data_IF_163707719633
#
_entry.id   IF_163707719633
#
_cell.length_a   1.000
_cell.length_b   1.000
_cell.length_c   1.000
_cell.angle_alpha   90.00
_cell.angle_beta   90.00
_cell.angle_gamma   90.00
#
_symmetry.space_group_name_H-M   'P 1'
#
loop_
_entity.id
_entity.type
_entity.pdbx_description
1 polymer ?
#
# COMPACT_ATOMS: atom_id res chain seq x y z
N UNK A 1 -36.75 -7.98 -1.41
CA UNK A 1 -35.20 -8.03 -1.50
C UNK A 1 -34.86 -9.43 -1.16
N UNK A 2 -34.45 -10.01 -2.32
CA UNK A 2 -33.77 -11.82 -1.82
C UNK A 2 -32.48 -11.85 -1.54
N UNK A 3 -32.11 -11.81 0.04
CA UNK A 3 -30.71 -11.38 0.37
C UNK A 3 -30.08 -12.43 0.30
N UNK A 4 -29.03 -12.49 -0.80
CA UNK A 4 -28.32 -13.32 -1.77
C UNK A 4 -27.21 -14.21 -0.05
N UNK A 5 -27.76 -15.14 0.40
CA UNK A 5 -27.05 -15.75 1.01
C UNK A 5 -25.51 -16.73 1.00
N UNK A 6 -25.60 -16.81 -0.11
CA UNK A 6 -24.34 -17.86 -1.03
C UNK A 6 -23.47 -16.05 -0.82
N UNK A 7 -23.69 -15.14 -1.27
CA UNK A 7 -22.72 -14.53 -1.00
C UNK A 7 -22.00 -13.60 0.33
N UNK A 8 -23.64 -13.62 1.04
CA UNK A 8 -22.99 -13.51 2.56
C UNK A 8 -21.69 -14.67 3.37
N UNK A 9 -22.29 -15.90 3.15
CA UNK A 9 -21.38 -16.79 3.59
C UNK A 9 -19.94 -17.00 2.66
N UNK A 10 -19.83 -16.43 1.23
CA UNK A 10 -18.50 -16.28 0.96
C UNK A 10 -17.75 -14.88 1.54
N UNK A 11 -18.43 -13.97 1.53
CA UNK A 11 -17.99 -12.66 2.19
C UNK A 11 -17.63 -13.09 3.82
N UNK A 12 -18.37 -13.53 4.62
CA UNK A 12 -17.89 -14.00 5.84
C UNK A 12 -16.67 -14.65 6.26
N UNK A 13 -16.46 -16.15 5.05
CA UNK A 13 -15.44 -16.85 5.36
C UNK A 13 -14.09 -15.77 4.65
N UNK A 14 -14.46 -14.97 3.59
CA UNK A 14 -12.97 -14.50 2.75
C UNK A 14 -12.53 -13.35 4.43
N UNK A 15 -13.31 -12.96 5.41
CA UNK A 15 -13.05 -11.94 6.31
C UNK A 15 -12.21 -12.50 7.49
N UNK A 16 -13.01 -13.95 7.69
CA UNK A 16 -12.41 -15.09 9.01
C UNK A 16 -10.79 -15.57 8.05
N UNK A 17 -10.73 -15.81 6.85
CA UNK A 17 -9.74 -15.94 6.34
C UNK A 17 -8.34 -14.77 6.08
N UNK A 18 -9.24 -13.77 6.08
CA UNK A 18 -7.98 -12.88 6.31
C UNK A 18 -7.24 -12.15 7.62
N UNK A 19 -8.64 -12.41 8.62
CA UNK A 19 -8.14 -11.87 10.04
C UNK A 19 -7.58 -13.23 10.55
N UNK A 20 -7.43 -14.38 10.00
CA UNK A 20 -6.79 -15.78 10.96
C UNK A 20 -5.64 -15.57 10.20
N UNK A 21 -5.29 -15.06 8.85
CA UNK A 21 -3.71 -15.00 8.17
C UNK A 21 -2.85 -13.76 9.23
N UNK A 22 -3.67 -12.72 9.48
CA UNK A 22 -2.98 -11.65 10.09
C UNK A 22 -2.68 -12.12 11.88
N UNK A 23 -3.85 -12.84 12.38
CA UNK A 23 -3.79 -13.35 13.91
C UNK A 23 -2.09 -14.14 14.15
N UNK A 24 -2.37 -15.23 12.94
CA UNK A 24 -1.33 -15.80 12.34
C UNK A 24 -0.10 -15.05 12.24
N UNK A 25 0.40 -14.57 11.14
CA UNK A 25 1.28 -13.58 11.34
C UNK A 25 2.19 -12.35 12.61
N UNK A 26 0.50 -12.46 12.82
CA UNK A 26 1.23 -11.76 14.77
C UNK A 26 1.65 -12.14 15.84
N UNK A 27 1.30 -13.36 15.96
CA UNK A 27 1.95 -14.81 16.59
C UNK A 27 3.23 -14.60 16.19
N UNK A 28 3.30 -15.11 14.94
CA UNK A 28 4.56 -15.82 14.24
C UNK A 28 5.82 -14.65 14.54
N UNK A 29 5.11 -13.03 14.34
CA UNK A 29 6.19 -11.91 14.39
C UNK A 29 6.54 -11.85 15.95
N UNK A 30 5.46 -11.76 17.02
CA UNK A 30 6.19 -12.02 18.42
C UNK A 30 6.87 -12.80 18.72
N UNK A 31 6.84 -14.31 18.08
CA UNK A 31 7.89 -15.32 18.48
C UNK A 31 9.30 -15.11 18.30
N UNK A 32 9.46 -14.42 17.26
CA UNK A 32 10.53 -14.18 16.66
C UNK A 32 10.95 -12.75 17.43
N UNK A 33 10.23 -11.36 17.85
CA UNK A 33 10.56 -10.20 19.01
C UNK A 33 11.45 -10.83 20.20
N UNK A 34 10.78 -12.14 20.35
CA UNK A 34 11.06 -12.30 21.84
C UNK A 34 12.85 -12.69 21.55
N UNK A 35 13.38 -13.10 20.71
CA UNK A 35 14.36 -13.33 20.42
C UNK A 35 15.56 -12.09 20.48
N UNK A 36 14.60 -11.42 19.90
CA UNK A 36 16.06 -9.89 19.39
C UNK A 36 15.32 -8.97 20.09
N UNK A 37 15.67 -8.07 20.85
CA UNK A 37 14.72 -7.18 21.43
C UNK A 37 15.26 -5.96 20.52
N UNK A 38 16.54 -5.65 20.03
CA UNK A 38 17.47 -4.79 19.23
C UNK A 38 16.97 -4.04 17.70
N UNK A 39 15.97 -5.13 17.26
CA UNK A 39 15.66 -5.14 15.98
C UNK A 39 14.24 -4.80 15.72
N UNK A 40 13.34 -4.44 16.64
CA UNK A 40 12.07 -4.23 16.76
C UNK A 40 11.33 -3.44 15.97
N UNK A 41 12.42 -2.19 15.33
CA UNK A 41 11.74 -1.56 14.45
C UNK A 41 12.00 -1.72 13.33
N UNK A 42 13.11 -2.43 12.53
CA UNK A 42 13.44 -3.30 11.58
C UNK A 42 12.41 -4.39 11.30
N UNK A 43 12.04 -4.89 12.00
CA UNK A 43 11.40 -6.47 11.86
C UNK A 43 9.99 -5.50 11.68
N UNK A 44 9.53 -4.89 12.37
CA UNK A 44 8.33 -3.90 12.06
C UNK A 44 7.62 -3.49 10.62
N UNK A 45 8.89 -2.73 10.36
CA UNK A 45 8.10 -1.72 9.46
C UNK A 45 9.50 -2.15 8.28
N UNK A 46 10.70 -2.75 8.17
CA UNK A 46 11.06 -3.50 7.23
C UNK A 46 11.24 -4.77 6.68
N UNK A 47 10.14 -5.53 7.52
CA UNK A 47 10.21 -6.85 7.91
C UNK A 47 11.50 -7.65 7.37
N UNK A 48 12.73 -7.35 8.09
CA UNK A 48 13.58 -8.00 8.11
C UNK A 48 14.40 -7.51 6.73
N UNK A 49 14.21 -7.00 6.10
CA UNK A 49 14.81 -6.72 4.54
C UNK A 49 14.54 -8.26 4.03
N UNK A 50 14.24 -9.13 4.08
CA UNK A 50 14.24 -10.01 3.61
C UNK A 50 12.88 -11.20 2.68
N UNK A 51 12.15 -9.65 2.60
CA UNK A 51 10.75 -10.04 1.99
C UNK A 51 11.72 -10.45 0.32
N UNK A 52 10.71 -11.10 -0.02
CA UNK A 52 11.05 -12.18 -1.75
C UNK A 52 10.34 -11.66 -2.43
N UNK A 53 11.19 -11.18 -3.53
CA UNK A 53 10.43 -10.58 -4.88
C UNK A 53 9.54 -10.59 -5.32
N UNK A 54 9.15 -11.18 -4.88
CA UNK A 54 7.45 -12.13 -5.63
C UNK A 54 6.41 -11.49 -4.64
N UNK A 55 6.69 -11.73 -3.24
CA UNK A 55 5.96 -11.08 -2.23
C UNK A 55 5.83 -9.16 -2.02
N UNK A 56 6.99 -8.81 -2.24
CA UNK A 56 7.36 -7.14 -2.80
C UNK A 56 6.72 -7.19 -3.87
N UNK A 57 6.37 -7.96 -4.96
CA UNK A 57 5.11 -7.13 -6.16
C UNK A 57 3.88 -7.00 -5.81
N UNK A 58 3.90 -8.26 -5.31
CA UNK A 58 2.22 -8.18 -4.74
C UNK A 58 1.50 -7.52 -3.69
N UNK A 59 2.76 -7.00 -2.86
CA UNK A 59 2.54 -6.05 -1.75
C UNK A 59 2.25 -4.95 -2.44
N UNK A 60 3.47 -4.19 -3.13
CA UNK A 60 3.36 -3.35 -3.73
C UNK A 60 2.11 -3.14 -4.75
N UNK A 61 1.68 -4.22 -5.45
CA UNK A 61 0.60 -4.28 -6.51
C UNK A 61 -1.01 -3.74 -5.54
N UNK A 62 -0.66 -4.45 -4.34
CA UNK A 62 -2.19 -4.70 -3.14
C UNK A 62 -2.59 -3.27 -3.01
N UNK A 63 -1.16 -2.50 -2.40
CA UNK A 63 -1.20 -1.18 -2.01
C UNK A 63 -1.57 -0.24 -2.90
N UNK A 64 -2.31 -0.35 -4.72
CA UNK A 64 -2.58 0.26 -5.50
C UNK A 64 -4.00 -0.14 -6.07
N UNK A 65 -3.93 -1.00 -5.94
CA UNK A 65 -5.21 -1.82 -6.41
C UNK A 65 -6.47 -1.84 -5.07
N UNK A 66 -6.83 -0.82 -4.84
CA UNK A 66 -8.02 -0.65 -3.29
C UNK A 66 -8.81 -0.41 -4.32
N UNK A 67 -9.94 0.13 -3.12
CA UNK A 67 -11.57 -0.06 -3.65
C UNK A 67 -11.94 1.20 -4.59
N UNK A 68 -11.19 2.34 -4.32
CA UNK A 68 -11.25 3.96 -5.11
C UNK A 68 -10.77 3.21 -6.74
N UNK A 69 -9.56 2.53 -6.71
CA UNK A 69 -9.27 2.01 -8.36
C UNK A 69 -10.65 1.50 -9.14
N UNK A 70 -10.51 -0.01 -8.08
CA UNK A 70 -12.30 -0.79 -8.30
C UNK A 70 -13.07 0.20 -8.70
N UNK A 71 -14.07 1.17 -8.14
CA UNK A 71 -15.01 1.98 -8.08
C UNK A 71 -15.00 2.85 -9.46
N UNK A 72 -13.53 3.70 -9.18
CA UNK A 72 -12.98 4.69 -10.15
C UNK A 72 -12.73 4.44 -11.88
N UNK A 73 -12.37 3.05 -11.85
CA UNK A 73 -11.89 2.98 -13.41
C UNK A 73 -13.09 2.51 -13.87
N UNK A 74 -14.03 1.94 -13.77
CA UNK A 74 -15.56 2.00 -14.21
C UNK A 74 -16.18 2.94 -14.41
N UNK A 75 -16.00 3.91 -13.67
CA UNK A 75 -16.69 5.02 -13.68
C UNK A 75 -15.78 5.84 -14.95
N UNK A 76 -14.73 6.32 -14.72
CA UNK A 76 -13.78 6.56 -15.92
C UNK A 76 -14.23 5.84 -17.65
N UNK A 77 -14.64 5.19 -17.75
CA UNK A 77 -14.84 3.91 -18.49
C UNK A 77 -16.22 4.34 -19.41
N UNK A 78 -17.22 4.77 -18.31
CA UNK A 78 -18.49 4.48 -18.58
C UNK A 78 -18.87 6.21 -19.15
N UNK A 79 -18.47 7.25 -18.15
CA UNK A 79 -18.11 8.54 -18.77
C UNK A 79 -17.80 9.07 -20.20
N UNK A 80 -18.90 9.36 -21.01
CA UNK A 80 -18.11 9.57 -22.52
C UNK A 80 -17.29 10.84 -22.26
N UNK A 81 -17.26 11.69 -21.78
CA UNK A 81 -15.91 12.54 -21.52
C UNK A 81 -14.72 12.49 -21.19
N UNK A 82 -14.45 11.20 -20.69
CA UNK A 82 -13.15 10.72 -20.12
C UNK A 82 -12.95 9.30 -20.93
N UNK A 83 -14.04 8.58 -21.31
CA UNK A 83 -13.34 7.08 -22.18
C UNK A 83 -12.10 6.30 -22.06
N UNK A 84 -12.61 5.29 -22.91
CA UNK A 84 -11.39 3.80 -22.61
C UNK A 84 -10.38 4.51 -22.51
N UNK A 85 -9.75 5.71 -23.77
CA UNK A 85 -8.41 5.77 -23.61
C UNK A 85 -7.97 6.69 -22.64
N UNK A 86 -8.47 7.45 -21.65
CA UNK A 86 -8.65 7.67 -20.55
C UNK A 86 -8.04 6.99 -19.30
N UNK A 87 -8.66 6.20 -19.36
CA UNK A 87 -8.62 4.90 -18.48
C UNK A 87 -7.69 3.99 -18.76
N UNK A 88 -7.07 3.81 -19.51
CA UNK A 88 -5.36 2.96 -20.37
C UNK A 88 -4.58 3.76 -20.02
N UNK A 89 -4.65 4.72 -20.04
CA UNK A 89 -3.33 6.15 -20.12
C UNK A 89 -3.27 6.03 -18.54
N UNK A 90 -4.43 5.84 -17.73
CA UNK A 90 -4.13 6.30 -16.61
C UNK A 90 -3.18 4.94 -15.44
N UNK A 91 -3.98 3.76 -16.15
CA UNK A 91 -3.03 1.99 -15.30
C UNK A 91 -1.82 2.53 -15.87
N UNK A 92 -1.75 2.65 -17.65
CA UNK A 92 -0.22 2.48 -17.96
C UNK A 92 0.61 3.82 -17.50
N UNK A 93 -0.09 4.65 -16.67
CA UNK A 93 1.22 5.85 -15.97
C UNK A 93 1.12 5.06 -14.47
N UNK A 94 0.75 4.82 -13.85
CA UNK A 94 0.50 4.16 -12.77
C UNK A 94 1.96 2.35 -13.04
N UNK A 95 1.72 1.83 -13.85
CA UNK A 95 2.77 1.01 -14.00
C UNK A 95 4.55 1.53 -14.11
N UNK A 96 4.26 2.61 -15.07
CA UNK A 96 4.85 2.98 -15.57
C UNK A 96 5.87 3.54 -14.23
N UNK A 97 5.24 4.27 -13.56
CA UNK A 97 5.76 5.15 -12.54
C UNK A 97 6.37 4.39 -11.30
N UNK A 98 5.78 3.52 -11.51
CA UNK A 98 6.35 2.44 -10.61
C UNK A 98 7.86 1.44 -10.88
N UNK A 99 7.64 1.16 -12.14
CA UNK A 99 8.85 0.80 -12.75
C UNK A 99 10.04 1.71 -12.94
N UNK A 100 9.85 3.22 -13.17
CA UNK A 100 10.84 4.31 -12.87
C UNK A 100 11.04 4.39 -11.13
N UNK A 101 9.79 4.25 -10.96
CA UNK A 101 10.13 4.49 -8.54
C UNK A 101 11.17 3.83 -8.92
N UNK A 102 10.63 2.46 -8.91
CA UNK A 102 11.47 1.34 -8.18
C UNK A 102 12.79 1.06 -9.06
N UNK A 103 13.14 1.49 -9.86
CA UNK A 103 14.09 0.97 -10.31
C UNK A 103 15.61 2.76 -10.26
N UNK A 104 14.61 3.36 -9.82
CA UNK A 104 15.91 4.72 -9.61
C UNK A 104 15.91 5.06 -7.97
N UNK A 105 14.70 4.66 -7.50
CA UNK A 105 14.74 4.88 -5.65
C UNK A 105 15.00 3.39 -4.97
N UNK A 106 14.74 1.90 -4.99
CA UNK A 106 14.69 1.32 -4.68
C UNK A 106 16.42 0.21 -4.27
N UNK A 107 17.17 0.72 -5.37
CA UNK A 107 18.22 0.40 -4.87
C UNK A 107 19.72 1.63 -4.37
N UNK A 108 19.53 2.60 -4.18
CA UNK A 108 19.99 3.78 -3.24
C UNK A 108 19.19 3.26 -2.17
N UNK A 109 17.68 3.48 -1.59
CA UNK A 109 17.12 3.03 -0.31
C UNK A 109 17.90 1.70 0.56
N UNK A 110 18.05 0.57 -0.24
CA UNK A 110 18.67 -0.62 0.44
C UNK A 110 20.01 0.06 0.81
N UNK A 111 21.14 -0.32 -0.44
CA UNK A 111 22.34 0.26 -0.01
C UNK A 111 22.25 1.31 1.27
N UNK A 112 21.77 2.54 0.93
CA UNK A 112 22.41 3.20 2.85
C UNK A 112 21.32 3.10 3.70
N UNK A 113 20.91 1.99 3.91
CA UNK A 113 19.98 1.04 4.90
C UNK A 113 18.97 2.11 5.55
N UNK A 114 17.90 3.03 4.86
CA UNK A 114 16.72 3.71 5.29
C UNK A 114 15.71 3.61 5.90
N UNK A 115 15.14 3.54 6.56
CA UNK A 115 14.19 3.10 7.25
C UNK A 115 12.81 3.85 6.70
N UNK A 116 13.18 4.76 6.71
CA UNK A 116 11.73 5.63 5.87
C UNK A 116 12.06 6.67 4.29
N UNK A 117 10.57 6.47 3.65
CA UNK A 117 11.40 7.73 2.28
C UNK A 117 11.62 8.94 2.40
N UNK A 118 11.54 9.64 3.54
CA UNK A 118 11.79 10.92 4.44
C UNK A 118 13.13 11.05 4.98
N UNK A 119 13.87 9.87 5.33
CA UNK A 119 15.27 9.89 5.25
C UNK A 119 16.38 10.07 4.41
N UNK A 120 16.65 10.26 3.11
CA UNK A 120 17.29 11.08 2.22
C UNK A 120 17.46 13.07 2.44
N UNK A 121 15.69 12.95 2.58
CA UNK A 121 15.44 14.59 2.68
C UNK A 121 15.73 14.95 4.01
N UNK A 122 15.45 14.37 4.78
CA UNK A 122 16.09 14.60 6.26
C UNK A 122 17.51 15.00 6.46
N UNK A 123 17.99 14.12 6.06
CA UNK A 123 19.51 14.02 5.91
C UNK A 123 20.32 15.27 4.68
N UNK A 124 19.47 15.74 3.90
CA UNK A 124 20.24 16.58 3.01
C UNK A 124 19.61 18.15 3.03
N UNK A 125 18.15 18.25 3.41
CA UNK A 125 17.82 19.74 3.45
C UNK A 125 17.24 19.66 5.34
N UNK A 126 17.36 18.90 5.87
CA UNK A 126 17.31 19.44 7.13
C UNK A 126 16.26 19.12 8.13
N UNK A 127 15.74 19.52 9.03
CA UNK A 127 14.17 19.23 9.55
C UNK A 127 13.14 19.66 9.53
N UNK A 128 13.43 21.17 9.09
CA UNK A 128 12.00 22.14 8.40
C UNK A 128 11.23 21.90 7.09
N UNK A 129 12.28 21.50 6.07
CA UNK A 129 11.41 20.82 4.76
C UNK A 129 11.31 19.35 4.96
N UNK A 130 11.54 18.30 5.79
CA UNK A 130 10.73 17.17 6.20
C UNK A 130 9.16 17.46 6.91
N UNK A 131 9.05 18.08 7.41
CA UNK A 131 8.31 18.47 8.58
C UNK A 131 7.08 19.10 7.66
N UNK A 132 7.31 19.83 6.73
CA UNK A 132 6.03 20.25 5.79
C UNK A 132 6.24 19.14 4.61
N UNK A 133 7.18 18.36 4.22
CA UNK A 133 6.88 16.63 3.02
C UNK A 133 6.43 15.40 4.21
N UNK A 134 6.51 16.19 5.68
CA UNK A 134 5.31 15.25 6.14
C UNK A 134 3.95 15.69 6.47
N UNK A 135 3.73 16.79 6.86
CA UNK A 135 2.41 17.48 6.38
C UNK A 135 2.03 17.25 5.26
N UNK A 136 2.52 17.10 4.63
CA UNK A 136 1.75 16.99 2.81
C UNK A 136 1.74 15.60 2.62
N UNK A 137 2.70 14.42 3.02
CA UNK A 137 1.95 12.86 3.17
C UNK A 137 0.67 12.61 4.07
N UNK A 138 1.01 13.11 4.93
CA UNK A 138 -0.21 12.86 6.37
C UNK A 138 -1.46 13.11 5.59
N UNK A 139 -1.66 14.25 4.80
CA UNK A 139 -2.56 14.93 4.06
C UNK A 139 -3.25 14.01 3.19
N UNK A 140 -2.22 13.74 2.18
CA UNK A 140 -2.17 12.70 1.31
C UNK A 140 -3.29 11.36 1.14
N UNK A 141 -2.39 10.81 2.52
CA UNK A 141 -2.85 9.60 3.31
C UNK A 141 -4.26 9.51 3.63
N UNK A 142 -5.09 11.44 4.37
CA UNK A 142 -6.72 11.47 4.79
C UNK A 142 -7.07 11.11 3.46
N UNK A 143 -6.45 11.67 2.39
CA UNK A 143 -7.25 12.01 1.16
C UNK A 143 -7.64 10.55 0.67
N UNK A 144 -6.20 9.46 0.82
CA UNK A 144 -6.35 8.25 0.69
C UNK A 144 -7.18 7.29 1.18
N UNK A 145 -7.62 7.63 1.88
CA UNK A 145 -8.28 6.53 3.36
C UNK A 145 -9.71 6.80 2.86
N UNK A 146 -9.78 8.67 2.55
CA UNK A 146 -11.60 8.48 1.83
C UNK A 146 -11.79 8.15 1.09
N UNK A 147 -10.84 7.97 -0.38
CA UNK A 147 -11.29 7.66 -1.44
C UNK A 147 -11.68 5.72 -1.27
N UNK A 148 -10.42 5.33 -0.12
CA UNK A 148 -10.98 4.02 0.28
C UNK A 148 -12.26 3.69 0.40
N UNK A 149 -12.99 4.49 1.40
CA UNK A 149 -14.11 4.33 2.21
C UNK A 149 -15.20 4.32 1.25
N UNK A 150 -15.34 5.76 0.00
CA UNK A 150 -16.32 6.16 -0.91
C UNK A 150 -16.06 4.77 -1.38
N UNK A 151 -15.00 4.08 -1.83
CA UNK A 151 -15.52 3.13 -2.59
C UNK A 151 -15.70 1.71 -2.00
N UNK A 152 -16.14 1.84 -0.70
CA UNK A 152 -16.78 0.59 0.36
C UNK A 152 -18.22 0.97 0.20
N UNK A 153 -18.88 2.10 -0.33
CA UNK A 153 -19.82 2.75 -0.50
C UNK A 153 -20.58 3.65 0.60
N UNK A 154 -19.82 4.21 1.63
CA UNK A 154 -19.49 5.11 2.49
C UNK A 154 -19.79 6.51 1.72
#
# INVERSE_FOLDING_TARGET
MAVNVLGIIVMVFLYLLVLGVGIWAFFKSKKKRDKCPGESLEISLLGNRSIGRVVGIFTTAATWIGGGFVVGLPEIVYNPSLGFVTACSYVIGIVLSMVIGGLFFAGPMRDKKYVTMMDPFHIKYGKVPMAFLSLGTMLCNILWVTSTLYGLGM
#
